data_IF_867640805720
#
_entry.id   IF_867640805720
#
_cell.length_a   1.000
_cell.length_b   1.000
_cell.length_c   1.000
_cell.angle_alpha   90.00
_cell.angle_beta   90.00
_cell.angle_gamma   90.00
#
_symmetry.space_group_name_H-M   'P 1'
#
loop_
_entity.id
_entity.type
_entity.pdbx_description
1 polymer ?
#
# COMPACT_ATOMS: atom_id res chain seq x y z
N UNK A 1 7.76 -19.32 1.03
CA UNK A 1 6.70 -18.29 1.01
C UNK A 1 7.02 -17.45 0.10
N UNK A 2 6.24 -16.70 -0.65
CA UNK A 2 7.28 -15.89 -1.69
C UNK A 2 6.05 -14.70 -1.36
N UNK A 3 5.19 -14.11 -0.62
CA UNK A 3 4.26 -12.80 0.09
C UNK A 3 5.81 -12.14 0.46
N UNK A 4 5.65 -11.11 -0.60
CA UNK A 4 6.36 -9.80 0.23
C UNK A 4 6.03 -9.04 0.77
N UNK A 5 5.04 -8.60 1.41
CA UNK A 5 4.21 -7.81 2.44
C UNK A 5 2.91 -8.46 2.71
N UNK A 6 2.26 -8.02 3.86
CA UNK A 6 0.90 -8.29 4.32
C UNK A 6 -0.12 -6.68 5.08
N UNK A 7 -1.42 -6.91 4.15
CA UNK A 7 -2.00 -5.30 4.17
C UNK A 7 -3.77 -6.09 4.65
N UNK A 8 -4.76 -5.11 4.57
CA UNK A 8 -5.65 -5.46 5.17
C UNK A 8 -7.01 -5.29 3.73
N UNK A 9 -6.55 -4.70 3.02
CA UNK A 9 -7.77 -3.96 1.93
C UNK A 9 -7.53 -4.58 0.15
N UNK A 10 -6.07 -5.03 -0.09
CA UNK A 10 -5.47 -4.95 -1.67
C UNK A 10 -6.02 -6.69 -2.29
N UNK A 11 -6.47 -7.27 -1.48
CA UNK A 11 -7.52 -8.74 -1.97
C UNK A 11 -8.65 -8.14 -2.08
N UNK A 12 -9.55 -7.20 -0.96
CA UNK A 12 -11.16 -6.93 -1.55
C UNK A 12 -11.14 -6.03 -2.64
N UNK A 13 -10.17 -4.72 -2.69
CA UNK A 13 -10.19 -4.66 -3.98
C UNK A 13 -10.22 -4.76 -5.58
N UNK A 14 -8.77 -5.88 -4.94
CA UNK A 14 -8.59 -6.87 -6.29
C UNK A 14 -9.78 -7.70 -6.92
N UNK A 15 -10.60 -7.72 -5.77
CA UNK A 15 -11.63 -8.99 -6.38
C UNK A 15 -13.08 -8.40 -6.46
N UNK A 16 -13.05 -7.10 -6.55
CA UNK A 16 -14.67 -5.68 -6.60
C UNK A 16 -13.46 -5.80 -8.35
N UNK A 17 -12.42 -5.05 -8.72
CA UNK A 17 -12.21 -4.67 -9.77
C UNK A 17 -12.42 -6.17 -11.33
N UNK A 18 -11.46 -7.22 -10.52
CA UNK A 18 -11.67 -8.65 -11.20
C UNK A 18 -13.50 -8.69 -12.02
N UNK A 19 -14.51 -8.30 -10.66
CA UNK A 19 -15.75 -8.83 -11.19
C UNK A 19 -16.44 -7.94 -11.92
N UNK A 20 -15.67 -6.47 -11.83
CA UNK A 20 -16.19 -5.79 -13.01
C UNK A 20 -15.21 -5.36 -14.11
N UNK A 21 -14.39 -5.75 -14.35
CA UNK A 21 -13.10 -5.72 -15.17
C UNK A 21 -12.80 -4.34 -15.32
N UNK A 22 -12.81 -3.45 -14.28
CA UNK A 22 -11.96 -2.92 -14.08
C UNK A 22 -10.54 -3.02 -14.11
N UNK A 23 -9.72 -2.09 -14.72
CA UNK A 23 -7.53 -2.56 -14.28
C UNK A 23 -7.23 -1.86 -12.94
N UNK A 24 -6.75 -2.66 -12.51
CA UNK A 24 -6.49 -2.42 -10.85
C UNK A 24 -4.64 -2.23 -10.56
N UNK A 25 -4.11 -1.38 -10.19
CA UNK A 25 -2.63 -1.43 -9.29
C UNK A 25 -2.59 -1.41 -8.01
N UNK A 26 -1.79 -1.84 -7.56
CA UNK A 26 -1.75 -1.89 -5.87
C UNK A 26 -0.63 -1.26 -5.60
N UNK A 27 0.04 -0.54 -4.65
CA UNK A 27 0.81 0.03 -4.20
C UNK A 27 1.12 0.31 -2.82
N UNK A 28 1.74 -0.04 -1.99
CA UNK A 28 2.28 0.14 -0.79
C UNK A 28 3.70 0.58 -0.23
N UNK A 29 3.72 1.41 0.45
CA UNK A 29 4.85 1.62 1.35
C UNK A 29 5.04 1.08 2.59
N UNK A 30 6.05 0.09 2.76
CA UNK A 30 6.60 -1.04 3.64
C UNK A 30 6.74 -0.06 5.02
N UNK A 31 5.45 0.00 5.88
CA UNK A 31 5.71 0.58 7.47
C UNK A 31 6.88 0.08 8.49
N UNK A 32 6.32 -1.25 8.75
CA UNK A 32 7.45 -2.61 9.55
C UNK A 32 7.55 -3.55 8.93
N UNK A 33 8.41 -4.34 10.20
CA UNK A 33 8.38 -5.61 9.94
C UNK A 33 6.91 -6.76 10.40
N UNK A 34 6.40 -7.23 9.75
CA UNK A 34 5.54 -8.35 10.31
C UNK A 34 5.66 -9.17 10.90
N UNK A 35 6.19 -8.55 11.89
CA UNK A 35 6.82 -9.70 13.04
C UNK A 35 6.44 -8.57 14.54
N UNK A 36 6.97 -9.94 15.80
CA UNK A 36 6.77 -8.81 17.30
C UNK A 36 6.94 -7.70 17.11
N UNK A 37 7.99 -6.86 16.41
CA UNK A 37 8.69 -5.77 16.66
C UNK A 37 7.75 -4.56 15.41
N UNK A 38 6.67 -4.97 15.01
CA UNK A 38 5.54 -4.05 14.42
C UNK A 38 5.35 -3.10 15.11
N UNK A 39 5.34 -3.28 16.63
CA UNK A 39 4.56 -1.91 17.10
C UNK A 39 5.56 -0.69 17.01
N UNK A 40 6.06 -0.11 15.74
CA UNK A 40 6.22 1.17 15.42
C UNK A 40 5.09 2.19 15.46
N UNK A 41 5.30 3.38 15.72
CA UNK A 41 4.17 4.40 15.86
C UNK A 41 3.44 4.55 14.25
N UNK A 42 2.64 4.02 13.88
CA UNK A 42 2.00 3.55 12.57
C UNK A 42 1.57 5.27 12.21
N UNK A 43 0.66 6.02 13.12
CA UNK A 43 0.53 7.26 12.91
C UNK A 43 1.47 8.28 12.72
N UNK A 44 2.81 8.27 12.77
CA UNK A 44 3.77 9.13 12.75
C UNK A 44 4.77 8.20 11.88
N UNK A 45 4.56 7.26 11.30
CA UNK A 45 4.78 6.73 9.98
C UNK A 45 4.07 7.24 8.57
N UNK A 46 2.20 7.08 8.83
CA UNK A 46 1.67 7.65 8.07
C UNK A 46 2.34 9.33 7.59
N UNK A 47 2.49 10.13 9.13
CA UNK A 47 2.56 11.31 8.58
C UNK A 47 3.88 11.94 7.94
N UNK A 48 4.75 11.36 8.69
CA UNK A 48 6.19 11.68 8.09
C UNK A 48 6.81 10.69 7.18
N UNK A 49 6.21 9.91 6.28
CA UNK A 49 6.62 8.91 5.29
C UNK A 49 5.81 8.53 4.15
N UNK A 50 4.81 7.61 4.89
CA UNK A 50 3.77 7.45 3.67
C UNK A 50 3.05 8.43 2.85
N UNK A 51 2.86 9.37 3.83
CA UNK A 51 2.14 10.64 3.04
C UNK A 51 2.65 11.08 1.91
N UNK A 52 4.16 11.20 1.96
CA UNK A 52 5.01 12.15 1.14
C UNK A 52 5.11 11.20 -0.01
N UNK A 53 5.52 9.65 0.16
CA UNK A 53 5.62 8.80 -1.18
C UNK A 53 4.54 8.60 -1.89
N UNK A 54 3.32 8.08 -1.12
CA UNK A 54 2.02 7.96 -2.13
C UNK A 54 1.66 9.08 -2.90
N UNK A 55 1.62 10.38 -2.31
CA UNK A 55 1.12 11.72 -3.53
C UNK A 55 2.36 11.54 -4.66
N UNK A 56 3.80 11.18 -4.15
CA UNK A 56 4.43 11.48 -5.19
C UNK A 56 4.74 10.44 -6.30
N UNK A 57 4.53 9.09 -5.83
CA UNK A 57 3.54 7.65 -6.67
C UNK A 57 2.74 8.27 -7.64
N UNK A 58 1.38 8.70 -6.75
CA UNK A 58 0.36 9.00 -7.51
C UNK A 58 1.06 10.09 -8.90
N UNK A 59 0.92 11.34 -8.24
CA UNK A 59 1.55 12.56 -9.38
C UNK A 59 2.87 12.06 -10.48
N UNK A 60 2.91 11.11 -9.91
CA UNK A 60 4.31 10.89 -11.00
C UNK A 60 3.46 9.93 -12.13
N UNK A 61 2.92 9.31 -11.80
CA UNK A 61 1.96 8.42 -12.31
C UNK A 61 0.82 8.85 -13.61
N UNK A 62 0.27 10.28 -12.83
CA UNK A 62 -0.47 10.92 -13.81
C UNK A 62 -0.06 11.38 -14.34
N UNK A 63 1.40 12.08 -14.29
CA UNK A 63 2.09 12.96 -15.66
C UNK A 63 2.81 12.20 -16.72
N UNK A 64 2.56 11.25 -16.77
CA UNK A 64 2.52 10.37 -18.37
C UNK A 64 1.65 10.46 -19.36
#
# INVERSE_FOLDING_TARGET
>A
PEALAVEMEGAAFAQVCHDYGVALAVVRTISDRADDAAHVDFPRFLREVASRYSAAMIEALLRG
#
